data_IF_729512897764
#
_entry.id   IF_729512897764
#
_cell.length_a   1.000
_cell.length_b   1.000
_cell.length_c   1.000
_cell.angle_alpha   90.00
_cell.angle_beta   90.00
_cell.angle_gamma   90.00
#
_symmetry.space_group_name_H-M   'P 1'
#
loop_
_entity.id
_entity.type
_entity.pdbx_description
1 polymer ?
#
# COMPACT_ATOMS: atom_id res chain seq x y z
N UNK A 1 16.68 -6.30 -27.68
CA UNK A 1 16.40 -6.52 -26.36
C UNK A 1 14.95 -6.52 -26.34
N UNK A 2 14.46 -5.54 -25.82
CA UNK A 2 12.76 -5.55 -25.64
C UNK A 2 12.02 -5.75 -26.94
N UNK A 3 12.36 -4.98 -28.54
CA UNK A 3 12.01 -5.94 -29.49
C UNK A 3 11.47 -7.44 -29.35
N UNK A 4 12.78 -8.02 -29.14
CA UNK A 4 13.27 -9.71 -29.40
C UNK A 4 12.19 -10.00 -28.29
N UNK A 5 12.20 -9.79 -27.42
CA UNK A 5 11.17 -10.24 -26.24
C UNK A 5 10.15 -10.45 -26.70
N UNK A 6 9.44 -8.99 -26.52
CA UNK A 6 7.93 -9.11 -27.64
C UNK A 6 7.84 -9.88 -28.55
N UNK A 7 8.46 -9.94 -29.73
CA UNK A 7 8.06 -10.69 -30.83
C UNK A 7 8.25 -12.30 -30.80
N UNK A 8 9.34 -12.47 -29.91
CA UNK A 8 9.22 -13.72 -29.88
C UNK A 8 8.35 -14.92 -29.20
N UNK A 9 7.70 -13.70 -27.70
CA UNK A 9 6.14 -14.14 -26.96
C UNK A 9 5.05 -14.29 -27.54
N UNK A 10 5.46 -13.52 -28.44
CA UNK A 10 3.56 -13.24 -29.30
C UNK A 10 3.98 -14.29 -30.10
N UNK A 11 5.08 -14.28 -30.96
CA UNK A 11 4.70 -15.68 -31.64
C UNK A 11 4.79 -16.47 -30.98
N UNK A 12 5.10 -17.32 -29.90
CA UNK A 12 5.14 -18.13 -28.77
C UNK A 12 3.45 -18.58 -28.39
N UNK A 13 2.97 -17.63 -28.33
CA UNK A 13 1.42 -16.70 -27.84
C UNK A 13 0.85 -15.86 -28.20
N UNK A 14 0.02 -15.93 -28.78
CA UNK A 14 -0.57 -14.55 -29.37
C UNK A 14 -1.19 -14.01 -28.48
N UNK A 15 -1.71 -14.16 -27.29
CA UNK A 15 -2.37 -13.83 -26.00
C UNK A 15 -1.28 -13.13 -24.95
N UNK A 16 0.07 -13.07 -25.21
CA UNK A 16 0.92 -12.96 -24.00
C UNK A 16 0.51 -11.55 -23.44
N UNK A 17 0.94 -10.92 -21.94
CA UNK A 17 0.52 -10.02 -21.05
C UNK A 17 1.98 -9.53 -21.26
N UNK A 18 1.88 -8.38 -21.13
CA UNK A 18 2.99 -7.35 -20.63
C UNK A 18 2.48 -6.51 -19.74
N UNK A 19 3.63 -6.33 -18.81
CA UNK A 19 3.57 -5.34 -17.60
C UNK A 19 4.47 -4.58 -17.56
N UNK A 20 4.27 -3.24 -18.22
CA UNK A 20 5.50 -2.24 -17.53
C UNK A 20 5.23 -1.73 -16.84
N UNK A 21 5.94 -1.69 -15.50
CA UNK A 21 5.90 -1.11 -14.32
C UNK A 21 6.70 0.46 -13.99
N UNK A 22 6.62 1.46 -13.54
CA UNK A 22 6.81 2.49 -13.14
C UNK A 22 7.44 3.11 -14.56
N UNK A 23 6.44 3.17 -15.51
CA UNK A 23 6.68 3.71 -16.57
C UNK A 23 7.38 5.24 -16.69
N UNK A 24 6.98 5.84 -16.27
CA UNK A 24 7.83 7.31 -15.63
C UNK A 24 8.76 7.72 -15.17
N UNK A 25 9.45 6.37 -14.48
CA UNK A 25 10.99 6.63 -14.65
C UNK A 25 11.77 5.78 -15.43
N UNK A 26 11.24 5.21 -16.85
CA UNK A 26 11.80 4.87 -17.91
C UNK A 26 12.40 5.89 -18.29
N UNK A 27 13.67 5.15 -19.48
CA UNK A 27 14.47 6.08 -20.30
C UNK A 27 13.63 6.64 -21.21
N UNK A 28 13.74 7.77 -21.76
CA UNK A 28 12.88 8.64 -22.61
C UNK A 28 13.62 7.70 -24.04
N UNK A 29 12.23 7.36 -24.84
CA UNK A 29 12.31 6.81 -25.75
C UNK A 29 12.41 5.04 -25.78
N UNK A 30 12.27 4.70 -24.66
CA UNK A 30 12.42 3.23 -24.92
C UNK A 30 11.24 2.67 -24.64
N UNK A 31 9.76 3.42 -24.47
CA UNK A 31 8.72 3.35 -24.82
C UNK A 31 8.18 3.12 -26.53
N UNK A 32 9.13 3.88 -27.07
CA UNK A 32 8.70 3.94 -28.28
C UNK A 32 9.15 2.99 -29.27
N UNK A 33 9.90 2.10 -28.88
CA UNK A 33 10.11 0.68 -29.26
C UNK A 33 8.96 -0.41 -29.13
N UNK A 34 8.04 -0.23 -28.35
CA UNK A 34 6.50 -0.83 -28.13
C UNK A 34 5.67 -0.34 -28.74
N UNK A 35 5.58 1.26 -29.25
CA UNK A 35 4.21 1.55 -29.97
C UNK A 35 4.02 0.81 -31.00
N UNK A 36 5.09 0.58 -32.22
CA UNK A 36 4.34 -0.05 -33.39
C UNK A 36 3.14 -1.23 -32.92
N UNK A 37 3.82 -2.14 -31.83
CA UNK A 37 3.10 -3.54 -31.68
C UNK A 37 1.54 -2.70 -31.01
N UNK A 38 1.42 -1.52 -30.31
CA UNK A 38 0.25 -1.04 -29.65
C UNK A 38 -0.91 -0.62 -31.07
N UNK A 39 -0.48 -0.22 -32.30
CA UNK A 39 -1.11 -0.12 -33.06
C UNK A 39 -1.76 -1.02 -33.53
N UNK A 40 -2.79 -0.54 -34.39
CA UNK A 40 -4.02 -1.52 -35.11
C UNK A 40 -3.64 -2.27 -36.19
N UNK A 41 -2.08 -2.38 -36.57
CA UNK A 41 -1.99 -3.50 -37.50
C UNK A 41 -2.32 -5.12 -37.63
N UNK A 42 -3.00 -5.50 -38.76
CA UNK A 42 -3.51 -6.91 -39.04
C UNK A 42 -2.45 -7.24 -38.49
N UNK A 43 -1.00 -7.58 -38.65
CA UNK A 43 0.31 -8.21 -38.57
C UNK A 43 1.64 -7.04 -39.03
N UNK A 44 2.49 -7.03 -38.07
CA UNK A 44 3.55 -6.58 -37.74
C UNK A 44 4.71 -7.72 -37.97
N UNK A 45 5.43 -7.32 -38.79
CA UNK A 45 6.63 -8.93 -39.51
C UNK A 45 5.86 -10.11 -39.14
N UNK A 46 4.56 -10.62 -39.38
CA UNK A 46 4.13 -11.65 -39.58
C UNK A 46 3.43 -12.46 -38.40
N UNK A 47 3.17 -11.49 -37.46
CA UNK A 47 3.19 -11.50 -35.82
C UNK A 47 2.05 -10.55 -35.94
N UNK A 48 0.89 -11.18 -35.21
CA UNK A 48 -0.63 -10.57 -34.93
C UNK A 48 -0.70 -10.12 -33.21
N UNK A 49 -0.24 -8.66 -32.83
CA UNK A 49 -0.62 -8.31 -31.54
C UNK A 49 -1.70 -7.86 -31.05
N UNK A 50 -3.05 -8.19 -32.09
CA UNK A 50 -4.64 -7.46 -31.27
C UNK A 50 -4.96 -8.56 -30.24
N UNK A 51 -4.09 -9.40 -30.16
CA UNK A 51 -4.60 -10.13 -28.81
C UNK A 51 -3.59 -10.33 -27.84
N UNK A 52 -2.66 -9.66 -27.92
CA UNK A 52 -1.85 -9.44 -26.56
C UNK A 52 -2.38 -8.22 -25.93
N UNK A 53 -1.88 -8.29 -24.54
CA UNK A 53 -2.31 -7.42 -24.00
C UNK A 53 -1.20 -6.59 -23.35
N UNK A 54 -0.73 -4.82 -22.91
CA UNK A 54 -0.15 -4.20 -22.36
C UNK A 54 -0.67 -3.30 -21.51
N UNK A 55 -0.06 -3.57 -20.39
CA UNK A 55 -0.48 -2.73 -19.11
C UNK A 55 0.84 -1.82 -19.06
N UNK A 56 0.36 -0.50 -18.49
CA UNK A 56 1.61 0.45 -18.34
C UNK A 56 0.89 0.78 -16.89
N UNK A 57 1.87 0.93 -16.09
CA UNK A 57 1.62 1.64 -15.01
C UNK A 57 2.40 2.68 -14.91
N UNK A 58 2.13 3.84 -14.03
CA UNK A 58 2.54 5.12 -14.00
C UNK A 58 2.32 5.97 -12.34
N UNK A 59 2.92 6.69 -12.11
CA UNK A 59 2.71 7.45 -10.56
C UNK A 59 2.01 9.08 -11.17
N UNK A 60 2.66 9.40 -12.57
CA UNK A 60 2.40 10.76 -13.01
C UNK A 60 1.28 11.34 -12.70
N UNK A 61 0.18 10.84 -12.89
CA UNK A 61 -0.83 11.48 -12.47
C UNK A 61 -1.33 11.20 -11.19
N UNK A 62 -0.37 11.10 -9.82
CA UNK A 62 -0.84 11.09 -8.71
C UNK A 62 -1.32 12.16 -7.96
N UNK A 63 -0.17 13.33 -7.94
CA UNK A 63 -0.51 14.65 -7.23
C UNK A 63 -1.76 15.21 -7.92
N UNK A 64 -2.14 14.80 -8.80
CA UNK A 64 -3.23 15.97 -9.73
C UNK A 64 -4.67 15.19 -9.47
N UNK A 65 -4.42 13.91 -9.47
CA UNK A 65 -5.72 13.13 -9.19
C UNK A 65 -5.81 12.85 -7.04
N UNK A 66 -4.79 13.10 -6.51
CA UNK A 66 -5.23 13.88 -5.04
C UNK A 66 -5.05 15.18 -4.67
N UNK A 67 -5.22 16.07 -5.58
CA UNK A 67 -5.24 17.92 -5.21
C UNK A 67 -7.16 17.48 -5.68
N UNK A 68 -7.42 16.34 -6.85
CA UNK A 68 -9.05 16.81 -6.98
C UNK A 68 -9.51 16.00 -6.23
N UNK A 69 -9.25 14.46 -5.87
CA UNK A 69 -9.73 13.62 -4.79
C UNK A 69 -10.04 14.80 -3.59
N UNK A 70 -9.29 15.19 -3.04
CA UNK A 70 -8.95 16.03 -1.79
C UNK A 70 -10.24 17.07 -2.03
N UNK A 71 -10.22 18.29 -3.62
CA UNK A 71 -11.44 18.94 -3.33
C UNK A 71 -12.48 18.56 -3.03
N UNK A 72 -12.69 17.01 -3.91
CA UNK A 72 -14.11 16.49 -3.82
C UNK A 72 -14.68 16.15 -2.43
N UNK A 73 -13.85 15.69 -1.86
CA UNK A 73 -14.02 14.84 -0.68
C UNK A 73 -13.96 16.46 0.70
N UNK A 74 -13.34 17.48 0.70
CA UNK A 74 -13.53 18.61 1.22
C UNK A 74 -15.13 19.42 1.10
N UNK A 75 -15.53 19.63 -0.12
CA UNK A 75 -16.50 19.69 -0.35
C UNK A 75 -17.76 18.94 -0.12
N UNK A 76 -17.83 17.85 0.79
CA UNK A 76 -18.43 16.54 1.09
C UNK A 76 -19.15 15.58 -0.07
N UNK A 77 -18.48 16.17 -1.15
CA UNK A 77 -18.51 14.56 -2.44
C UNK A 77 -18.48 13.52 -2.43
N UNK A 78 -19.50 12.37 -2.34
CA UNK A 78 -19.12 10.88 -2.11
C UNK A 78 -17.72 10.43 -2.86
N UNK A 79 -16.69 9.91 -2.84
CA UNK A 79 -15.87 9.24 -3.63
C UNK A 79 -16.47 8.63 -4.58
N UNK A 80 -17.53 7.73 -5.06
CA UNK A 80 -18.84 7.04 -5.36
C UNK A 80 -19.03 7.62 -6.56
N UNK A 81 -19.23 9.42 -6.40
CA UNK A 81 -19.96 9.94 -7.50
C UNK A 81 -18.39 10.30 -8.45
N UNK A 82 -17.31 10.56 -8.19
CA UNK A 82 -16.44 10.65 -9.10
C UNK A 82 -15.94 9.74 -10.10
N UNK A 83 -16.59 10.06 -11.34
CA UNK A 83 -16.56 9.51 -12.45
C UNK A 83 -15.20 9.93 -13.33
N UNK A 84 -14.41 9.51 -14.56
CA UNK A 84 -13.88 8.78 -15.05
C UNK A 84 -13.57 10.76 -15.77
N UNK A 85 -15.15 10.83 -16.19
CA UNK A 85 -14.90 12.51 -17.06
C UNK A 85 -14.52 13.65 -15.70
N UNK A 86 -14.56 13.42 -14.96
CA UNK A 86 -14.36 14.85 -13.68
C UNK A 86 -12.92 14.40 -13.77
N UNK A 87 -11.99 13.30 -13.79
CA UNK A 87 -10.65 12.40 -13.46
C UNK A 87 -9.99 12.83 -15.38
N UNK A 88 -10.47 12.71 -16.54
CA UNK A 88 -9.68 12.71 -17.58
C UNK A 88 -8.87 13.79 -18.10
N UNK A 89 -9.48 14.76 -17.86
CA UNK A 89 -8.89 16.42 -18.37
C UNK A 89 -7.50 16.40 -17.38
N UNK A 90 -7.64 15.73 -16.10
CA UNK A 90 -6.54 15.92 -14.97
C UNK A 90 -5.24 15.30 -15.75
N UNK A 91 -5.69 14.18 -15.89
CA UNK A 91 -4.77 12.85 -16.25
C UNK A 91 -4.22 13.40 -18.02
N UNK A 92 -4.55 14.06 -19.04
CA UNK A 92 -4.07 14.43 -20.27
C UNK A 92 -3.09 15.41 -20.07
N UNK A 93 -3.36 16.46 -18.68
CA UNK A 93 -2.46 17.46 -18.10
C UNK A 93 -1.67 17.02 -17.44
N UNK A 94 -1.63 15.82 -16.79
CA UNK A 94 -0.50 15.22 -16.09
C UNK A 94 0.78 14.33 -17.40
N UNK A 95 -0.17 13.74 -18.12
CA UNK A 95 0.63 13.24 -18.97
C UNK A 95 1.68 14.20 -19.88
N UNK A 96 0.92 15.50 -19.88
CA UNK A 96 1.78 16.56 -20.82
C UNK A 96 2.61 17.19 -19.84
N UNK A 97 2.43 17.54 -18.97
CA UNK A 97 3.09 17.56 -17.41
C UNK A 97 4.40 17.12 -17.20
N UNK A 98 5.27 16.22 -17.62
CA UNK A 98 6.81 15.68 -17.61
C UNK A 98 7.93 17.28 -17.21
N UNK A 99 7.62 17.82 -15.99
CA UNK A 99 9.06 17.98 -15.53
C UNK A 99 8.99 18.19 -14.33
N UNK A 100 10.07 17.50 -13.72
CA UNK A 100 10.79 17.78 -12.37
C UNK A 100 9.67 17.42 -11.26
N UNK A 101 9.19 16.28 -10.90
CA UNK A 101 8.77 16.10 -9.53
C UNK A 101 9.34 15.07 -8.73
N UNK A 102 10.73 15.50 -8.15
CA UNK A 102 11.31 14.89 -7.27
C UNK A 102 11.60 15.90 -6.02
N UNK A 103 10.72 16.51 -5.73
CA UNK A 103 11.07 17.27 -4.26
C UNK A 103 11.76 16.38 -3.54
N UNK A 104 12.63 16.62 -2.73
CA UNK A 104 12.96 15.71 -1.46
C UNK A 104 12.39 16.57 -0.61
N UNK A 105 11.32 15.90 -0.13
CA UNK A 105 10.54 16.37 1.13
C UNK A 105 11.83 16.43 2.81
N UNK A 106 11.65 17.05 3.63
CA UNK A 106 12.28 16.84 4.73
C UNK A 106 11.65 15.65 5.37
N UNK A 107 12.19 14.55 6.13
CA UNK A 107 11.56 13.71 6.51
C UNK A 107 11.84 13.61 8.03
N UNK A 108 12.54 14.97 8.88
CA UNK A 108 12.92 15.16 9.90
C UNK A 108 11.53 16.17 10.69
N UNK A 109 11.07 15.29 11.75
CA UNK A 109 10.08 16.36 12.32
C UNK A 109 10.39 17.32 13.16
N UNK A 110 11.78 16.22 13.65
CA UNK A 110 12.30 17.27 14.52
C UNK A 110 13.70 17.23 14.91
N UNK A 111 14.25 18.04 15.70
CA UNK A 111 16.05 17.47 16.08
C UNK A 111 15.95 16.00 17.22
N UNK A 112 15.18 15.58 17.28
CA UNK A 112 14.72 14.36 18.42
C UNK A 112 13.87 13.22 17.39
N UNK A 113 13.49 13.45 16.49
CA UNK A 113 12.42 12.65 16.03
C UNK A 113 12.54 12.52 14.73
N UNK A 114 12.72 11.51 13.49
CA UNK A 114 12.82 11.20 12.29
C UNK A 114 12.03 9.90 12.02
N UNK A 115 11.40 10.22 10.97
CA UNK A 115 10.60 9.10 10.10
C UNK A 115 11.61 8.27 8.79
N UNK A 116 11.46 7.27 9.18
CA UNK A 116 12.19 6.63 8.28
C UNK A 116 11.09 5.11 7.81
N UNK A 117 11.07 4.88 6.59
CA UNK A 117 10.37 4.15 5.83
C UNK A 117 9.20 3.84 6.57
N UNK A 118 8.68 2.75 7.39
CA UNK A 118 7.48 2.75 8.73
C UNK A 118 8.06 2.85 10.06
N UNK A 119 9.24 3.44 10.12
CA UNK A 119 9.35 3.74 11.49
C UNK A 119 9.62 4.64 11.43
N UNK A 120 9.15 5.32 13.44
CA UNK A 120 9.55 6.82 14.12
C UNK A 120 10.78 6.32 14.53
N UNK A 121 11.72 7.00 14.57
CA UNK A 121 12.93 7.40 15.39
C UNK A 121 12.55 8.48 16.48
N UNK A 122 12.65 8.01 17.58
CA UNK A 122 12.56 9.00 18.62
C UNK A 122 13.78 8.82 20.27
N UNK A 123 14.58 10.22 20.16
CA UNK A 123 15.07 9.82 21.69
C UNK A 123 13.95 10.33 22.72
N UNK A 124 14.51 9.55 24.11
CA UNK A 124 13.68 10.09 24.99
C UNK A 124 14.70 11.26 25.63
N UNK A 125 14.29 11.53 27.26
CA UNK A 125 14.93 12.86 27.69
C UNK A 125 16.29 12.35 28.25
N UNK A 126 16.21 10.46 28.32
CA UNK A 126 17.79 10.56 29.24
C UNK A 126 18.33 9.77 27.77
N UNK A 127 17.95 9.93 26.65
CA UNK A 127 18.99 9.69 25.48
C UNK A 127 19.18 8.78 24.81
N UNK A 128 17.84 7.70 25.57
CA UNK A 128 17.66 6.29 24.92
C UNK A 128 16.61 6.55 23.46
N UNK A 129 17.19 5.82 22.31
CA UNK A 129 17.03 5.73 21.29
C UNK A 129 15.89 4.95 21.15
N UNK A 130 14.26 5.28 20.97
CA UNK A 130 12.33 4.32 20.99
C UNK A 130 12.44 4.38 19.62
N UNK A 131 12.17 2.89 19.00
CA UNK A 131 11.44 2.41 17.73
C UNK A 131 10.03 2.83 18.16
N UNK A 132 8.97 3.13 17.09
CA UNK A 132 7.92 2.88 16.80
C UNK A 132 7.34 2.70 16.06
N UNK A 133 5.91 2.35 15.22
CA UNK A 133 5.52 1.77 13.76
C UNK A 133 4.90 3.33 13.34
N UNK A 134 5.69 4.32 11.81
CA UNK A 134 5.42 5.06 11.21
C UNK A 134 4.26 5.00 10.41
N UNK A 135 2.99 5.22 10.14
CA UNK A 135 1.85 4.86 8.72
C UNK A 135 1.82 6.78 8.68
N UNK A 136 2.10 7.22 7.68
CA UNK A 136 1.65 8.29 6.81
C UNK A 136 0.30 8.33 6.65
N UNK A 137 -1.18 7.75 6.69
CA UNK A 137 -2.24 7.59 6.77
C UNK A 137 -2.61 7.85 7.82
N UNK A 138 -2.12 7.83 9.37
CA UNK A 138 -2.21 8.66 10.60
C UNK A 138 -2.44 10.13 9.79
N UNK A 139 -2.04 11.09 9.25
CA UNK A 139 -1.77 12.21 9.13
C UNK A 139 -2.56 12.75 8.25
N UNK A 140 -3.65 11.97 7.70
CA UNK A 140 -5.03 12.46 7.37
C UNK A 140 -5.77 12.03 8.00
N UNK A 141 -6.94 13.40 8.17
CA UNK A 141 -7.82 13.07 8.85
C UNK A 141 -9.51 12.66 8.42
N UNK A 142 -9.31 11.44 7.77
CA UNK A 142 -10.26 10.75 6.90
C UNK A 142 -10.24 9.13 7.27
N UNK A 143 -11.33 8.64 6.99
CA UNK A 143 -11.53 6.71 7.55
C UNK A 143 -10.65 6.47 6.42
N UNK A 144 -9.79 5.39 6.52
CA UNK A 144 -9.08 4.64 5.07
C UNK A 144 -9.92 3.60 5.80
N UNK A 145 -10.10 2.81 4.37
CA UNK A 145 -10.28 1.06 4.21
C UNK A 145 -9.04 0.33 3.70
N UNK A 146 -8.11 0.00 4.98
CA UNK A 146 -6.90 -0.48 4.30
C UNK A 146 -7.03 -2.39 4.30
N UNK A 147 -8.20 -2.50 5.13
CA UNK A 147 -8.19 -3.95 5.84
C UNK A 147 -9.36 -4.49 4.54
N UNK A 148 -9.32 -6.44 4.63
CA UNK A 148 -10.48 -7.18 4.42
C UNK A 148 -11.79 -6.56 5.01
N UNK A 149 -12.96 -6.49 4.83
CA UNK A 149 -14.13 -6.87 4.81
C UNK A 149 -14.30 -8.39 5.38
N UNK A 150 -15.39 -8.49 6.19
CA UNK A 150 -15.70 -10.08 6.20
C UNK A 150 -16.77 -10.68 5.31
N UNK A 151 -17.13 -9.28 5.16
CA UNK A 151 -18.39 -9.58 4.11
C UNK A 151 -17.75 -10.00 2.84
N UNK A 152 -16.69 -9.44 2.19
CA UNK A 152 -15.89 -9.87 0.69
C UNK A 152 -15.89 -11.74 0.58
N UNK A 153 -15.83 -11.43 -0.73
CA UNK A 153 -15.58 -13.24 -1.24
C UNK A 153 -14.34 -13.79 -0.99
N UNK A 154 -13.80 -13.50 0.19
CA UNK A 154 -12.31 -13.67 0.48
C UNK A 154 -12.64 -14.86 2.15
N UNK A 155 -11.84 -15.84 1.61
CA UNK A 155 -12.04 -16.94 2.89
C UNK A 155 -11.67 -16.36 4.11
N UNK A 156 -12.10 -16.36 5.16
CA UNK A 156 -12.04 -16.08 6.35
C UNK A 156 -10.73 -16.83 7.22
N UNK A 157 -9.54 -17.77 6.75
CA UNK A 157 -8.50 -17.63 7.15
C UNK A 157 -7.36 -16.65 6.68
N UNK A 158 -7.20 -16.52 5.85
CA UNK A 158 -6.58 -15.30 4.97
C UNK A 158 -6.86 -13.79 6.19
N UNK A 159 -8.12 -13.82 6.02
CA UNK A 159 -8.77 -12.50 6.84
C UNK A 159 -8.31 -12.35 7.44
N UNK A 160 -8.29 -13.37 8.72
CA UNK A 160 -7.84 -12.98 10.40
C UNK A 160 -6.25 -13.60 10.24
N UNK A 161 -5.27 -13.73 9.22
CA UNK A 161 -4.05 -13.88 9.12
C UNK A 161 -3.42 -12.42 9.07
N UNK A 162 -4.31 -11.25 8.47
CA UNK A 162 -3.86 -10.20 8.48
C UNK A 162 -3.77 -9.82 10.14
N UNK A 163 -4.59 -9.65 10.99
CA UNK A 163 -4.34 -9.63 12.39
C UNK A 163 -3.00 -9.85 12.97
N UNK A 164 -2.58 -11.23 12.53
CA UNK A 164 -1.43 -11.73 12.95
C UNK A 164 -0.15 -11.56 12.29
N UNK A 165 0.03 -10.92 11.32
CA UNK A 165 0.36 -10.50 10.30
C UNK A 165 1.26 -8.87 10.49
N UNK A 166 0.20 -8.21 11.11
CA UNK A 166 0.11 -6.46 11.54
C UNK A 166 0.61 -7.01 12.52
N UNK A 167 0.59 -7.82 13.88
CA UNK A 167 0.93 -8.06 15.43
C UNK A 167 2.51 -7.86 15.22
N UNK A 168 2.78 -8.82 14.22
CA UNK A 168 4.25 -9.10 14.36
C UNK A 168 5.18 -8.48 13.30
N UNK A 169 4.08 -7.18 12.88
CA UNK A 169 5.15 -6.31 12.24
C UNK A 169 5.10 -4.91 13.28
N UNK A 170 4.10 -4.98 13.93
CA UNK A 170 4.04 -4.04 15.54
C UNK A 170 4.62 -4.00 16.20
N UNK A 171 4.99 -5.55 16.92
CA UNK A 171 6.14 -6.46 17.72
C UNK A 171 7.88 -5.96 17.09
N UNK A 172 7.42 -5.78 15.75
CA UNK A 172 9.34 -5.61 15.30
C UNK A 172 9.43 -4.39 15.10
N UNK A 173 8.70 -3.38 15.42
CA UNK A 173 9.37 -2.01 14.92
C UNK A 173 8.83 -1.01 15.94
N UNK A 174 8.47 -1.80 17.51
CA UNK A 174 7.61 -0.82 18.61
C UNK A 174 8.96 -1.49 20.07
N UNK A 175 9.56 -0.37 20.08
CA UNK A 175 10.82 -0.66 21.35
C UNK A 175 10.01 -0.66 22.69
N UNK A 176 8.95 -0.19 22.70
CA UNK A 176 7.68 -0.16 24.35
C UNK A 176 6.47 -0.34 23.70
N UNK A 177 6.27 -1.13 24.82
CA UNK A 177 4.86 -2.05 24.98
C UNK A 177 3.40 -1.41 24.44
N UNK A 178 3.75 -0.23 25.20
CA UNK A 178 1.97 0.80 24.89
C UNK A 178 2.40 1.21 23.54
N UNK A 179 3.24 1.92 22.84
CA UNK A 179 3.46 1.50 21.33
C UNK A 179 2.97 0.70 20.05
N UNK A 180 3.40 -0.82 20.68
CA UNK A 180 2.70 -1.71 19.95
C UNK A 180 1.04 -2.19 20.15
N UNK A 181 0.49 -2.50 21.44
CA UNK A 181 -1.21 -2.12 22.33
C UNK A 181 -1.67 -1.00 22.05
N UNK A 182 -1.11 0.18 21.69
CA UNK A 182 -1.69 1.02 20.88
C UNK A 182 -2.14 1.30 19.45
N UNK A 183 -1.17 0.52 18.54
CA UNK A 183 -1.28 0.15 17.39
C UNK A 183 -2.35 -1.57 17.19
N UNK A 184 -2.21 -1.98 17.90
CA UNK A 184 -2.71 -3.44 17.79
C UNK A 184 -4.13 -3.22 18.58
N UNK A 185 -4.77 -2.70 19.26
CA UNK A 185 -6.03 -2.03 19.78
C UNK A 185 -6.45 -1.58 18.53
N UNK A 186 -5.89 -0.59 17.90
CA UNK A 186 -6.46 0.11 16.80
C UNK A 186 -6.85 -0.51 15.46
N UNK A 187 -5.85 -1.62 15.73
CA UNK A 187 -6.11 -2.41 14.17
C UNK A 187 -7.63 -3.80 14.40
N UNK A 188 -7.34 -4.08 16.10
CA UNK A 188 -8.38 -5.13 16.48
C UNK A 188 -10.03 -3.90 16.28
N UNK A 189 -10.21 -2.88 16.83
CA UNK A 189 -11.05 -1.72 16.76
C UNK A 189 -11.83 -2.21 14.97
N UNK A 190 -10.96 -1.91 14.39
CA UNK A 190 -10.88 -1.74 13.31
C UNK A 190 -11.53 -2.88 12.03
N UNK A 191 -10.72 -3.94 12.94
CA UNK A 191 -11.32 -5.07 11.93
C UNK A 191 -12.70 -5.83 12.85
N UNK A 192 -12.88 -5.41 13.94
CA UNK A 192 -14.00 -5.45 15.09
C UNK A 192 -15.67 -4.64 13.77
N UNK A 193 -14.92 -3.49 13.39
CA UNK A 193 -15.96 -3.11 12.87
C UNK A 193 -16.66 -3.53 11.28
N UNK A 194 -15.77 -3.89 10.75
CA UNK A 194 -15.67 -4.72 10.08
C UNK A 194 -16.01 -6.06 9.82
N UNK A 195 -16.85 -6.60 10.77
CA UNK A 195 -17.42 -7.86 10.76
C UNK A 195 -16.96 -9.02 11.85
N UNK A 196 -15.43 -8.56 12.10
CA UNK A 196 -14.75 -9.76 12.74
C UNK A 196 -15.39 -10.06 13.97
N UNK A 197 -15.06 -11.37 14.33
CA UNK A 197 -15.39 -11.95 15.45
C UNK A 197 -14.61 -11.72 17.10
N UNK A 198 -14.71 -11.27 18.06
CA UNK A 198 -13.71 -10.79 18.84
C UNK A 198 -13.11 -11.81 19.64
N UNK A 199 -13.77 -13.45 19.83
CA UNK A 199 -13.64 -15.02 20.33
C UNK A 199 -12.19 -15.22 19.46
N UNK A 200 -12.65 -15.22 17.64
CA UNK A 200 -11.28 -15.03 16.74
C UNK A 200 -10.29 -14.68 16.59
N UNK A 201 -10.45 -13.23 17.06
CA UNK A 201 -8.99 -12.14 17.04
C UNK A 201 -8.15 -12.88 18.26
N UNK A 202 -8.97 -13.02 19.60
CA UNK A 202 -8.66 -13.53 20.37
C UNK A 202 -7.90 -14.70 20.41
N UNK A 203 -8.44 -15.91 19.98
CA UNK A 203 -7.93 -16.86 19.09
C UNK A 203 -6.34 -16.68 18.44
N UNK A 204 -6.68 -15.93 17.56
CA UNK A 204 -5.56 -14.92 16.61
C UNK A 204 -3.75 -15.03 17.51
N UNK A 205 -4.71 -13.84 18.25
CA UNK A 205 -3.65 -12.82 19.60
C UNK A 205 -3.03 -14.17 20.18
N UNK A 206 -3.66 -15.33 20.43
CA UNK A 206 -3.24 -16.54 20.95
C UNK A 206 -2.27 -17.23 20.19
N UNK A 207 -2.76 -17.19 18.88
CA UNK A 207 -2.06 -18.12 18.16
C UNK A 207 -0.50 -17.04 17.74
N UNK A 208 -0.45 -16.10 17.53
CA UNK A 208 0.56 -15.26 17.60
C UNK A 208 1.42 -15.16 18.63
N UNK A 209 0.87 -14.61 20.11
CA UNK A 209 1.50 -15.27 21.15
C UNK A 209 2.63 -16.28 21.38
N UNK A 210 2.11 -17.81 20.85
CA UNK A 210 2.54 -18.73 21.17
C UNK A 210 3.54 -19.58 19.59
N UNK A 211 3.22 -18.66 18.73
CA UNK A 211 4.16 -19.04 17.66
C UNK A 211 5.36 -17.85 17.74
N UNK A 212 5.27 -16.51 17.94
CA UNK A 212 6.01 -15.21 17.86
C UNK A 212 6.30 -14.53 18.93
N UNK A 213 6.09 -15.92 20.03
CA UNK A 213 6.38 -15.04 21.49
C UNK A 213 7.39 -14.60 21.76
N UNK A 214 8.88 -14.54 21.03
CA UNK A 214 9.87 -13.82 20.70
C UNK A 214 10.30 -12.36 21.01
N UNK A 215 8.84 -12.04 19.44
CA UNK A 215 8.85 -10.47 19.53
C UNK A 215 8.43 -9.88 20.41
N UNK A 216 7.93 -10.34 21.51
CA UNK A 216 7.05 -9.71 22.63
C UNK A 216 7.47 -9.77 23.99
N UNK A 217 8.06 -10.79 24.34
CA UNK A 217 9.11 -11.40 25.29
C UNK A 217 9.78 -10.19 26.02
N UNK A 218 10.57 -9.45 25.53
CA UNK A 218 11.35 -8.19 26.00
C UNK A 218 10.13 -7.21 26.55
N UNK A 219 8.80 -7.17 26.36
CA UNK A 219 7.88 -6.51 27.24
C UNK A 219 7.72 -6.75 28.46
N UNK A 220 7.69 -8.07 28.40
CA UNK A 220 7.69 -8.62 30.34
C UNK A 220 6.27 -8.56 30.52
N UNK A 221 5.51 -8.66 29.82
CA UNK A 221 3.86 -8.96 29.89
C UNK A 221 3.01 -10.28 29.34
N UNK A 222 2.22 -10.62 30.31
CA UNK A 222 1.72 -12.33 29.93
C UNK A 222 0.70 -12.11 29.16
N UNK A 223 0.72 -12.76 28.80
CA UNK A 223 -0.70 -13.07 27.21
C UNK A 223 -2.10 -12.55 27.85
N UNK A 224 -2.66 -13.04 29.11
CA UNK A 224 -3.63 -12.62 29.42
C UNK A 224 -3.82 -10.79 29.69
N UNK A 225 -2.71 -10.25 30.08
CA UNK A 225 -2.48 -9.20 30.16
C UNK A 225 -2.49 -8.17 28.80
N UNK A 226 -2.30 -8.78 27.96
CA UNK A 226 -1.53 -8.75 26.35
C UNK A 226 -3.55 -8.56 25.92
N UNK A 227 -3.89 -9.72 25.84
CA UNK A 227 -5.34 -10.02 25.73
C UNK A 227 -5.88 -8.46 25.71
N UNK A 228 -6.30 -8.37 27.37
CA UNK A 228 -7.07 -7.56 27.20
C UNK A 228 -6.58 -5.89 27.21
N UNK A 229 -5.58 -5.74 27.17
CA UNK A 229 -5.10 -4.65 26.78
C UNK A 229 -5.18 -3.88 25.04
N UNK A 230 -5.76 -5.61 24.33
CA UNK A 230 -5.96 -4.78 22.93
C UNK A 230 -7.34 -5.41 23.15
N UNK A 231 -7.77 -6.29 23.42
CA UNK A 231 -9.19 -6.64 23.07
C UNK A 231 -10.44 -6.55 24.02
N UNK A 232 -10.39 -5.93 25.24
CA UNK A 232 -11.10 -5.68 25.90
C UNK A 232 -11.33 -3.96 25.85
#
# INVERSE_FOLDING_TARGET
>A
MLRDLVENHVKQCGRSLFIFDEVDKMPPGLLDVVNPYLENYEQLNGVDYRKAIFIFISNVGSPLIFDTTLKYFQNGVPRESITLKHIESIIEKAAQETENQLEVKETTETNNSASYLDIMLSYDTDGHMNTSLYDKRDDVNFSITNFPLLISNIPSSPAYGVFISQLIRYARASTKYTDFVLRARRLADKLLSQGYVCDRLTSSLRKFYGRYGELVIHYDVPLSRMVNDILS
#
